data_IF_737140490680
#
_entry.id   IF_737140490680
#
_cell.length_a   1.000
_cell.length_b   1.000
_cell.length_c   1.000
_cell.angle_alpha   90.00
_cell.angle_beta   90.00
_cell.angle_gamma   90.00
#
_symmetry.space_group_name_H-M   'P 1'
#
loop_
_entity.id
_entity.type
_entity.pdbx_description
1 polymer ?
#
# COMPACT_ATOMS: atom_id res chain seq x y z
N UNK A 1 -18.54 -15.90 18.40
CA UNK A 1 -18.34 -15.97 17.01
C UNK A 1 -16.92 -16.67 16.62
N UNK A 2 -16.70 -17.81 16.37
CA UNK A 2 -15.35 -18.71 16.23
C UNK A 2 -14.78 -18.15 15.01
N UNK A 3 -14.15 -17.27 14.85
CA UNK A 3 -13.25 -16.84 13.48
C UNK A 3 -11.96 -18.04 13.27
N UNK A 4 -12.52 -18.95 12.48
CA UNK A 4 -11.53 -20.00 11.73
C UNK A 4 -10.36 -18.85 11.01
N UNK A 5 -9.62 -18.76 11.85
CA UNK A 5 -8.09 -18.55 10.57
C UNK A 5 -8.02 -19.40 10.29
N UNK A 6 -8.45 -19.87 8.63
CA UNK A 6 -8.40 -20.54 7.60
C UNK A 6 -6.82 -19.75 6.57
N UNK A 7 -5.70 -20.12 6.83
CA UNK A 7 -5.41 -19.93 5.39
C UNK A 7 -6.04 -20.54 4.63
N UNK A 8 -6.96 -19.85 3.67
CA UNK A 8 -8.12 -20.39 2.98
C UNK A 8 -7.30 -21.10 1.73
N UNK A 9 -6.59 -22.89 2.20
CA UNK A 9 -6.62 -23.20 1.13
C UNK A 9 -7.55 -24.30 0.71
N UNK A 10 -8.70 -24.33 -0.39
CA UNK A 10 -9.37 -24.93 -1.12
C UNK A 10 -9.89 -24.99 -1.78
N UNK A 11 -8.89 -24.89 -3.27
CA UNK A 11 -9.58 -25.74 -4.47
C UNK A 11 -8.65 -26.12 -5.49
N UNK A 12 -8.66 -26.75 -6.32
CA UNK A 12 -7.56 -28.20 -6.55
C UNK A 12 -6.36 -27.36 -8.02
N UNK A 13 -6.03 -26.09 -7.53
CA UNK A 13 -4.82 -25.55 -8.94
C UNK A 13 -3.69 -25.36 -7.75
N UNK A 14 -2.92 -25.53 -7.77
CA UNK A 14 -1.69 -25.29 -7.14
C UNK A 14 -1.27 -24.44 -7.40
N UNK A 15 -1.17 -22.73 -6.91
CA UNK A 15 -0.26 -21.93 -7.03
C UNK A 15 -0.27 -20.72 -5.29
N UNK A 16 0.88 -21.52 -4.75
CA UNK A 16 1.13 -20.67 -3.52
C UNK A 16 1.31 -19.15 -3.07
N UNK A 17 -0.02 -18.21 -2.98
CA UNK A 17 0.35 -16.77 -2.92
C UNK A 17 -0.55 -17.08 -1.68
N UNK A 18 0.08 -16.28 -0.54
CA UNK A 18 -0.92 -16.50 0.51
C UNK A 18 -1.22 -14.71 0.54
N UNK A 19 -2.54 -15.32 0.22
CA UNK A 19 -3.75 -13.41 0.52
C UNK A 19 -4.49 -13.48 1.61
N UNK A 20 -4.37 -12.60 2.26
CA UNK A 20 -5.09 -12.34 3.44
C UNK A 20 -5.81 -10.89 3.18
N UNK A 21 -7.50 -11.21 3.31
CA UNK A 21 -7.86 -10.24 2.71
C UNK A 21 -8.72 -9.67 4.01
N UNK A 22 -8.74 -8.65 4.31
CA UNK A 22 -9.86 -8.70 5.77
C UNK A 22 -10.99 -7.26 5.57
N UNK A 23 -10.95 -6.94 4.18
CA UNK A 23 -11.52 -5.45 4.41
C UNK A 23 -12.51 -5.17 4.51
N UNK A 24 -12.92 -3.91 5.31
CA UNK A 24 -14.21 -3.32 6.07
C UNK A 24 -14.36 -3.80 7.24
N UNK A 25 -13.28 -4.52 7.94
CA UNK A 25 -13.68 -5.27 9.41
C UNK A 25 -13.33 -3.72 10.43
N UNK A 26 -14.03 -2.98 10.04
CA UNK A 26 -13.48 -1.17 10.41
C UNK A 26 -13.55 -1.60 12.14
N UNK A 27 -13.94 -2.30 12.80
CA UNK A 27 -14.28 -2.25 14.07
C UNK A 27 -13.44 -3.39 14.71
N UNK A 28 -13.45 -4.36 13.89
CA UNK A 28 -12.81 -5.53 14.47
C UNK A 28 -11.29 -5.42 14.17
N UNK A 29 -10.43 -5.04 13.41
CA UNK A 29 -8.95 -5.34 13.33
C UNK A 29 -8.92 -3.71 13.95
N UNK A 30 -8.58 -4.17 15.11
CA UNK A 30 -7.54 -3.30 15.93
C UNK A 30 -5.84 -3.37 16.25
N UNK A 31 -4.79 -3.06 16.63
CA UNK A 31 -3.45 -3.48 17.23
C UNK A 31 -3.86 -4.36 18.33
N UNK A 32 -4.49 -4.58 19.13
CA UNK A 32 -4.43 -5.56 20.00
C UNK A 32 -5.23 -7.07 19.15
N UNK A 33 -6.35 -7.52 17.95
CA UNK A 33 -6.14 -7.87 17.19
C UNK A 33 -5.65 -8.55 16.18
N UNK A 34 -4.47 -7.46 15.92
CA UNK A 34 -3.01 -8.11 15.21
C UNK A 34 -2.62 -8.74 15.29
N UNK A 35 -2.18 -8.24 16.89
CA UNK A 35 -1.00 -8.82 17.65
C UNK A 35 -1.45 -10.33 18.48
N UNK A 36 -2.87 -10.87 18.64
CA UNK A 36 -3.31 -11.92 18.73
C UNK A 36 -3.36 -12.68 17.74
N UNK A 37 -3.74 -12.32 16.88
CA UNK A 37 -3.32 -12.92 15.05
C UNK A 37 -1.75 -13.63 14.80
N UNK A 38 -0.93 -12.33 14.64
CA UNK A 38 0.49 -12.44 14.70
C UNK A 38 0.94 -13.74 16.05
N UNK A 39 0.41 -13.68 16.97
CA UNK A 39 1.32 -14.65 17.74
C UNK A 39 0.86 -15.91 17.39
N UNK A 40 -0.41 -16.21 17.42
CA UNK A 40 -1.21 -17.72 16.80
C UNK A 40 -0.56 -17.64 15.45
N UNK A 41 -0.43 -16.96 14.30
CA UNK A 41 0.09 -17.36 12.61
C UNK A 41 1.72 -16.85 12.03
N UNK A 42 2.01 -16.62 13.08
CA UNK A 42 3.82 -16.61 12.63
C UNK A 42 3.91 -16.81 11.64
N UNK A 43 4.03 -18.33 11.70
CA UNK A 43 4.74 -18.92 10.61
C UNK A 43 3.97 -18.95 9.06
N UNK A 44 2.79 -18.36 9.13
CA UNK A 44 2.15 -17.97 8.08
C UNK A 44 2.48 -16.76 7.67
N UNK A 45 2.34 -15.98 8.73
CA UNK A 45 2.83 -14.30 7.81
C UNK A 45 4.15 -14.13 7.69
N UNK A 46 4.91 -14.79 7.52
CA UNK A 46 6.34 -14.93 7.11
C UNK A 46 6.21 -15.16 5.66
N UNK A 47 4.73 -16.06 4.94
CA UNK A 47 5.15 -16.08 4.07
C UNK A 47 3.76 -15.44 2.75
N UNK A 48 3.58 -14.74 3.67
CA UNK A 48 2.24 -13.73 3.04
C UNK A 48 2.85 -12.95 1.83
N UNK A 49 2.43 -13.05 0.51
CA UNK A 49 2.28 -12.05 -0.32
C UNK A 49 1.36 -10.97 -0.91
N UNK A 50 0.47 -11.07 -0.35
CA UNK A 50 -0.16 -9.79 -0.93
C UNK A 50 -1.12 -9.97 0.78
N UNK A 51 -1.81 -8.86 0.95
CA UNK A 51 -2.36 -8.13 2.16
C UNK A 51 -3.51 -6.33 2.15
N UNK A 52 -4.62 -7.08 2.25
CA UNK A 52 -5.61 -6.11 2.10
C UNK A 52 -6.09 -5.95 3.34
N UNK A 53 -6.10 -5.05 3.72
CA UNK A 53 -6.71 -4.20 5.26
C UNK A 53 -7.51 -3.15 5.05
N UNK A 54 -8.12 -3.14 3.71
CA UNK A 54 -8.86 -1.40 2.98
C UNK A 54 -10.01 -1.43 4.28
N UNK A 55 -10.08 -0.34 4.83
CA UNK A 55 -10.98 0.29 5.63
C UNK A 55 -10.92 -0.29 7.57
N UNK A 56 -9.84 -1.04 7.53
CA UNK A 56 -9.71 -1.22 9.04
C UNK A 56 -9.06 0.84 9.53
N UNK A 57 -10.23 0.90 10.09
CA UNK A 57 -10.07 2.65 10.25
C UNK A 57 -9.32 2.41 11.77
N UNK A 58 -9.01 1.25 12.51
CA UNK A 58 -8.60 1.23 14.02
C UNK A 58 -7.19 0.63 13.79
N UNK A 59 -6.50 0.41 12.98
CA UNK A 59 -5.28 0.12 12.65
C UNK A 59 -4.39 1.38 12.82
N UNK A 60 -3.06 1.37 13.36
CA UNK A 60 -2.28 2.21 13.78
C UNK A 60 -1.14 2.25 13.11
N UNK A 61 0.03 3.32 12.87
CA UNK A 61 1.28 3.20 12.63
C UNK A 61 1.69 2.06 13.37
N UNK A 62 1.68 1.66 14.76
CA UNK A 62 2.50 1.01 15.47
C UNK A 62 1.64 -0.67 15.14
N UNK A 63 0.58 -0.72 15.18
CA UNK A 63 -0.28 -1.68 14.45
C UNK A 63 0.68 -2.72 13.29
N UNK A 64 0.56 -1.41 11.99
CA UNK A 64 1.20 -1.77 10.73
C UNK A 64 2.58 -2.73 11.19
N UNK A 65 3.34 -1.75 12.27
CA UNK A 65 4.96 -2.16 12.50
C UNK A 65 4.84 -3.60 12.24
N UNK A 66 4.06 -3.78 13.39
CA UNK A 66 3.72 -5.32 14.53
C UNK A 66 3.74 -6.13 12.99
N UNK A 67 2.68 -5.57 12.03
CA UNK A 67 2.53 -6.93 10.86
C UNK A 67 3.77 -7.09 10.04
N UNK A 68 4.14 -5.67 9.68
CA UNK A 68 5.06 -5.97 8.76
C UNK A 68 6.56 -6.63 9.16
N UNK A 69 6.91 -6.39 10.13
CA UNK A 69 7.58 -7.27 10.98
C UNK A 69 7.80 -8.68 10.54
N UNK A 70 6.61 -9.18 10.48
CA UNK A 70 6.60 -10.70 10.52
C UNK A 70 6.20 -11.14 9.29
N UNK A 71 5.96 -9.84 8.19
CA UNK A 71 5.78 -10.04 6.75
C UNK A 71 6.65 -9.92 5.99
N UNK A 72 7.70 -10.25 6.19
CA UNK A 72 9.02 -9.78 5.63
C UNK A 72 8.82 -10.39 3.90
N UNK A 73 8.18 -11.33 3.33
CA UNK A 73 8.07 -11.93 2.37
C UNK A 73 6.84 -10.70 1.22
N UNK A 74 6.35 -9.83 1.86
CA UNK A 74 5.35 -9.25 1.36
C UNK A 74 5.12 -8.24 0.03
N UNK A 75 4.74 -8.37 -0.88
CA UNK A 75 4.92 -7.27 -2.05
C UNK A 75 3.77 -6.99 -2.55
N UNK A 76 2.82 -7.15 -1.49
CA UNK A 76 1.63 -6.20 -2.10
C UNK A 76 0.54 -5.71 -1.04
N UNK A 77 0.81 -4.37 -0.65
CA UNK A 77 -0.55 -4.00 0.47
C UNK A 77 -0.94 -2.99 0.24
N UNK A 78 -2.35 -3.44 0.49
CA UNK A 78 -3.61 -2.47 0.23
C UNK A 78 -4.01 -1.55 1.83
N UNK A 79 -3.39 -0.68 2.13
CA UNK A 79 -4.07 0.28 3.54
C UNK A 79 -5.46 1.36 3.11
N UNK A 80 -5.77 1.28 1.74
CA UNK A 80 -6.69 2.38 1.49
C UNK A 80 -7.97 2.47 2.80
N UNK A 81 -8.16 3.90 2.97
CA UNK A 81 -9.42 3.77 3.86
C UNK A 81 -8.84 3.56 5.71
N UNK A 82 -7.79 3.52 5.53
CA UNK A 82 -7.42 3.31 7.26
C UNK A 82 -7.06 4.54 7.42
N UNK A 83 -8.10 5.31 8.24
CA UNK A 83 -8.12 6.82 8.59
C UNK A 83 -7.59 7.01 9.89
N UNK A 84 -6.27 6.17 10.55
CA UNK A 84 -5.71 6.25 11.92
C UNK A 84 -4.03 6.10 11.42
N UNK A 85 -3.70 5.74 9.89
CA UNK A 85 -2.82 5.89 9.19
C UNK A 85 -1.55 6.87 8.62
N UNK A 86 -0.55 7.50 9.75
CA UNK A 86 -0.32 8.64 9.03
C UNK A 86 1.00 8.68 8.16
N UNK A 87 1.67 9.46 8.14
CA UNK A 87 3.15 9.83 6.93
C UNK A 87 4.13 8.83 7.61
N UNK A 88 4.18 8.19 9.12
CA UNK A 88 5.15 7.49 9.24
C UNK A 88 4.91 5.95 9.08
N UNK A 89 3.32 5.85 8.29
CA UNK A 89 3.38 4.78 7.98
C UNK A 89 4.44 4.24 6.74
N UNK A 90 4.57 5.10 6.04
CA UNK A 90 5.20 5.12 4.86
C UNK A 90 7.05 4.74 5.29
N UNK A 91 7.09 5.21 6.22
CA UNK A 91 8.53 5.22 7.06
C UNK A 91 8.97 3.41 7.33
N UNK A 92 7.31 3.11 7.88
CA UNK A 92 7.93 1.71 8.51
C UNK A 92 7.68 0.67 7.62
N UNK A 93 7.10 0.86 6.36
CA UNK A 93 6.61 -0.38 4.96
C UNK A 93 8.34 0.16 4.35
N UNK A 94 8.73 1.30 4.32
CA UNK A 94 10.22 1.44 3.49
C UNK A 94 11.22 1.20 4.39
N UNK A 95 11.03 0.60 5.80
CA UNK A 95 11.85 0.49 6.66
C UNK A 95 12.03 -1.50 6.32
N UNK A 96 11.14 -1.90 6.57
CA UNK A 96 10.85 -3.24 6.35
C UNK A 96 10.56 -4.07 5.04
N UNK A 97 10.13 -3.51 4.04
CA UNK A 97 9.78 -3.92 3.02
C UNK A 97 10.12 -3.14 1.57
N UNK A 98 11.48 -2.09 1.73
CA UNK A 98 11.68 -0.92 0.63
C UNK A 98 12.27 -2.00 -0.64
N UNK A 99 12.59 -3.18 -0.20
CA UNK A 99 13.87 -3.68 -1.81
C UNK A 99 12.96 -4.66 -2.23
N UNK A 100 11.51 -5.07 -1.45
CA UNK A 100 10.56 -5.64 -1.95
C UNK A 100 9.16 -5.98 -2.28
N UNK A 101 8.72 -4.30 -1.93
CA UNK A 101 7.39 -4.18 -2.16
C UNK A 101 6.90 -3.68 -3.47
N UNK A 102 6.09 -4.55 -4.30
CA UNK A 102 5.80 -4.41 -5.61
C UNK A 102 4.35 -3.19 -5.83
N UNK A 103 3.30 -3.37 -4.39
CA UNK A 103 2.45 -2.59 -5.33
C UNK A 103 2.08 -2.29 -3.44
N UNK A 104 1.02 -0.64 -3.86
CA UNK A 104 1.19 -0.12 -2.56
C UNK A 104 -0.13 0.90 -2.91
N UNK A 105 -1.07 0.89 -2.21
CA UNK A 105 -2.16 1.60 -2.25
C UNK A 105 -2.58 1.93 -1.09
N UNK A 106 -2.89 3.13 -0.78
CA UNK A 106 -3.16 4.18 0.47
C UNK A 106 -4.32 5.51 -0.22
N UNK A 107 -5.69 4.45 -0.92
CA UNK A 107 -6.46 5.58 -0.86
C UNK A 107 -7.32 6.15 -0.46
N UNK A 108 -8.00 7.58 0.25
CA UNK A 108 -8.88 7.82 0.88
C UNK A 108 -8.00 7.63 2.00
N UNK A 109 -6.91 7.84 2.62
CA UNK A 109 -6.09 7.80 3.40
C UNK A 109 -6.28 9.49 4.05
N UNK A 110 -7.12 10.10 4.60
CA UNK A 110 -6.94 11.23 5.08
C UNK A 110 -6.02 11.98 5.88
N UNK A 111 -5.49 11.02 6.79
CA UNK A 111 -4.59 11.78 7.50
C UNK A 111 -2.94 11.99 6.92
N UNK A 112 -2.64 10.89 5.69
CA UNK A 112 -1.25 11.00 4.50
C UNK A 112 -1.40 12.58 3.78
N UNK A 113 -0.26 12.90 3.82
CA UNK A 113 0.42 13.82 3.28
C UNK A 113 1.30 13.26 2.43
N UNK A 114 1.29 14.12 0.81
CA UNK A 114 1.70 13.27 -0.06
C UNK A 114 3.21 13.97 0.18
N UNK A 115 3.76 14.91 0.77
CA UNK A 115 4.62 16.21 0.49
C UNK A 115 5.34 15.43 1.84
N UNK A 116 4.76 14.60 2.58
CA UNK A 116 5.56 14.22 4.26
C UNK A 116 5.98 12.85 3.85
N UNK A 117 5.05 12.00 3.04
CA UNK A 117 5.37 10.58 2.66
C UNK A 117 6.91 10.06 1.39
N UNK A 118 6.77 11.32 0.55
CA UNK A 118 7.73 11.01 -0.47
C UNK A 118 8.93 10.77 -0.32
N UNK A 119 9.71 10.72 0.71
CA UNK A 119 11.12 10.36 1.01
C UNK A 119 11.23 8.98 1.60
N UNK A 120 9.86 8.39 2.24
CA UNK A 120 9.38 6.91 2.16
C UNK A 120 9.52 6.16 0.92
N UNK A 121 8.68 7.04 0.38
CA UNK A 121 7.75 6.11 -1.19
C UNK A 121 8.99 5.82 -1.89
N UNK A 122 9.98 7.15 -2.02
CA UNK A 122 11.19 6.86 -2.80
C UNK A 122 12.55 5.54 -2.09
N UNK A 123 12.32 4.88 -0.73
CA UNK A 123 12.91 4.17 -0.20
C UNK A 123 12.01 2.51 -0.73
N UNK A 124 10.90 2.99 -1.20
CA UNK A 124 10.63 1.26 -1.93
C UNK A 124 11.05 1.55 -3.52
N UNK A 125 12.39 0.65 -3.57
CA UNK A 125 12.57 0.53 -4.67
C UNK A 125 11.91 -0.36 -5.51
N UNK A 126 11.45 -1.23 -5.58
CA UNK A 126 10.88 -2.32 -5.80
C UNK A 126 9.27 -1.99 -6.27
N UNK A 127 8.62 -0.51 -6.22
CA UNK A 127 7.06 -0.77 -6.56
C UNK A 127 7.39 -0.24 -8.09
N UNK A 128 6.07 -0.88 -8.52
CA UNK A 128 5.42 -1.25 -10.00
C UNK A 128 4.29 -0.52 -9.80
N UNK A 129 3.74 -0.60 -8.75
CA UNK A 129 1.68 -0.12 -8.93
C UNK A 129 1.77 0.97 -7.05
N UNK A 130 1.50 1.67 -7.80
CA UNK A 130 0.84 3.05 -6.74
C UNK A 130 -0.12 3.54 -6.78
N UNK A 131 -1.39 3.21 -5.66
CA UNK A 131 -2.58 3.79 -5.84
C UNK A 131 -2.50 5.55 -4.69
N UNK A 132 -2.64 6.51 -4.95
CA UNK A 132 -2.87 7.56 -4.05
C UNK A 132 -4.28 8.27 -4.09
N UNK A 133 -5.38 7.59 -4.88
CA UNK A 133 -6.55 8.37 -4.93
C UNK A 133 -7.27 8.96 -3.95
N UNK A 134 -7.87 10.27 -4.19
CA UNK A 134 -8.76 10.74 -3.00
C UNK A 134 -7.42 11.52 -2.14
N UNK A 135 -6.34 10.91 -2.25
CA UNK A 135 -5.43 12.10 -1.54
C UNK A 135 -4.83 13.22 -1.46
N UNK A 136 -5.96 14.27 -0.93
CA UNK A 136 -5.71 15.56 -1.65
C UNK A 136 -4.44 16.54 -1.66
N UNK A 137 -3.79 16.00 -1.37
CA UNK A 137 -1.90 16.86 -1.13
C UNK A 137 -1.32 16.21 -2.51
N UNK A 138 -1.70 15.16 -3.11
CA UNK A 138 -1.15 15.35 -4.24
C UNK A 138 -0.91 16.24 -5.33
N UNK A 139 -0.15 16.68 -5.59
CA UNK A 139 0.29 17.82 -6.21
C UNK A 139 0.99 17.52 -7.68
N UNK A 140 1.53 18.20 -8.96
CA UNK A 140 2.33 17.71 -10.04
C UNK A 140 3.80 17.95 -9.30
N UNK A 141 3.93 18.98 -8.34
CA UNK A 141 5.20 18.86 -7.89
C UNK A 141 5.62 17.38 -7.35
N UNK A 142 4.67 16.82 -6.68
CA UNK A 142 5.31 15.96 -5.72
C UNK A 142 5.29 14.34 -6.68
N UNK A 143 4.43 14.32 -7.91
CA UNK A 143 4.60 13.55 -9.11
C UNK A 143 5.70 13.35 -9.41
N UNK A 144 6.35 14.78 -10.17
CA UNK A 144 7.25 14.95 -10.67
C UNK A 144 8.33 14.41 -10.07
N UNK A 145 8.68 14.93 -8.74
CA UNK A 145 9.37 14.58 -7.68
C UNK A 145 9.65 12.98 -7.19
N UNK A 146 8.75 12.36 -7.26
CA UNK A 146 8.41 10.76 -7.30
C UNK A 146 8.58 10.01 -8.78
N UNK A 147 8.41 10.54 -9.25
CA UNK A 147 8.81 10.24 -11.22
C UNK A 147 9.97 9.93 -11.49
N UNK A 148 10.62 10.87 -10.91
CA UNK A 148 12.32 11.53 -11.41
C UNK A 148 12.91 10.40 -11.04
N UNK A 149 12.41 9.92 -9.65
CA UNK A 149 13.24 9.03 -8.42
C UNK A 149 12.81 7.89 -8.96
N UNK A 150 11.74 7.00 -9.32
CA UNK A 150 10.92 6.09 -9.32
C UNK A 150 10.26 5.20 -10.62
N UNK A 151 9.81 6.35 -11.58
CA UNK A 151 9.21 6.69 -12.69
C UNK A 151 9.56 4.90 -13.65
N UNK A 152 10.90 4.25 -13.36
CA UNK A 152 11.65 3.31 -14.21
C UNK A 152 11.29 2.58 -13.86
N UNK A 153 10.61 2.07 -12.61
CA UNK A 153 10.18 0.41 -12.50
C UNK A 153 8.60 0.46 -12.52
N UNK A 154 7.74 1.62 -12.52
CA UNK A 154 6.65 2.25 -12.75
C UNK A 154 6.00 1.42 -13.60
N UNK A 155 4.67 0.81 -13.34
CA UNK A 155 3.95 -0.16 -14.38
C UNK A 155 2.11 0.58 -14.21
N UNK A 156 1.62 0.51 -13.00
CA UNK A 156 0.52 1.02 -12.90
C UNK A 156 0.63 2.39 -11.84
N UNK A 157 0.28 3.52 -12.64
CA UNK A 157 -0.26 4.66 -11.47
C UNK A 157 -1.84 5.06 -11.72
N UNK A 158 -2.31 5.31 -9.90
CA UNK A 158 -3.66 5.71 -10.04
C UNK A 158 -3.49 6.51 -9.52
N UNK A 159 -4.07 7.99 -10.86
CA UNK A 159 -4.15 8.84 -9.89
C UNK A 159 -5.32 9.44 -9.91
N UNK A 160 -6.84 9.45 -9.12
CA UNK A 160 -7.99 10.11 -9.23
C UNK A 160 -8.54 10.68 -8.21
N UNK A 161 -9.15 11.79 -8.65
CA UNK A 161 -10.02 12.74 -7.67
C UNK A 161 -8.84 14.02 -7.81
N UNK A 162 -7.76 14.38 -8.35
CA UNK A 162 -7.03 15.68 -7.62
C UNK A 162 -7.29 16.46 -8.61
N UNK A 163 -7.94 17.70 -7.89
CA UNK A 163 -7.84 18.96 -8.63
C UNK A 163 -6.59 19.74 -9.02
N UNK A 164 -5.61 18.92 -8.31
CA UNK A 164 -4.20 19.91 -8.55
C UNK A 164 -2.82 19.41 -9.53
N UNK A 165 -3.68 18.27 -9.93
CA UNK A 165 -2.74 18.00 -11.35
C UNK A 165 -2.18 19.02 -12.63
N UNK A 166 -2.10 18.85 -13.36
CA UNK A 166 -2.01 19.10 -14.98
C UNK A 166 -1.39 18.40 -16.00
N UNK A 167 -1.49 18.81 -16.94
CA UNK A 167 -0.56 18.48 -17.99
C UNK A 167 0.87 18.00 -17.75
N UNK A 168 1.32 19.08 -16.75
CA UNK A 168 2.70 18.95 -16.20
C UNK A 168 3.22 17.25 -15.66
N UNK A 169 2.28 17.04 -15.04
CA UNK A 169 2.57 15.38 -14.36
C UNK A 169 2.24 14.82 -15.40
N UNK A 170 1.65 15.17 -16.49
CA UNK A 170 1.56 13.48 -17.55
C UNK A 170 2.47 13.89 -18.73
N UNK A 171 3.36 14.91 -18.61
CA UNK A 171 4.48 14.76 -19.28
C UNK A 171 5.92 14.35 -18.97
N UNK A 172 6.10 14.29 -17.71
CA UNK A 172 7.01 13.85 -17.12
C UNK A 172 6.61 12.30 -16.55
N UNK A 173 5.57 11.80 -16.48
CA UNK A 173 5.42 10.38 -16.24
C UNK A 173 5.33 9.76 -17.82
N UNK A 174 5.21 9.98 -18.76
CA UNK A 174 5.51 9.88 -20.15
C UNK A 174 6.56 9.97 -20.70
N UNK A 175 7.55 10.91 -19.67
CA UNK A 175 9.26 10.62 -20.44
C UNK A 175 9.72 9.75 -19.28
N UNK A 176 9.52 9.22 -18.41
CA UNK A 176 9.80 8.76 -17.35
C UNK A 176 9.77 7.35 -17.10
N UNK A 177 8.27 7.05 -17.54
CA UNK A 177 7.92 5.63 -17.29
C UNK A 177 7.95 4.42 -17.81
N UNK A 178 8.71 3.90 -18.90
CA UNK A 178 8.94 3.34 -20.03
C UNK A 178 8.10 2.27 -20.36
N UNK A 179 7.77 1.46 -18.85
CA UNK A 179 7.35 0.27 -18.45
C UNK A 179 5.76 0.21 -18.26
N UNK A 180 5.40 2.22 -18.12
CA UNK A 180 3.70 2.32 -17.70
C UNK A 180 2.83 1.72 -19.09
N UNK A 181 1.92 0.67 -18.59
CA UNK A 181 0.76 -0.02 -19.38
C UNK A 181 -0.59 0.42 -19.04
N UNK A 182 -0.96 0.93 -17.70
CA UNK A 182 -1.52 1.54 -16.69
C UNK A 182 -1.65 2.62 -16.59
N UNK A 183 -2.46 3.62 -16.59
CA UNK A 183 -2.41 5.53 -16.16
C UNK A 183 -4.13 5.42 -15.84
N UNK A 184 -4.22 5.51 -14.79
CA UNK A 184 -6.03 5.88 -14.25
C UNK A 184 -6.21 7.32 -13.77
N UNK A 185 -6.61 8.00 -14.81
CA UNK A 185 -7.02 9.36 -14.70
C UNK A 185 -7.76 9.88 -14.31
N UNK A 186 -9.18 9.39 -13.38
CA UNK A 186 -10.24 9.56 -13.55
C UNK A 186 -10.63 10.75 -12.65
N UNK A 187 -11.78 12.03 -13.10
CA UNK A 187 -11.96 12.80 -12.48
C UNK A 187 -10.95 14.33 -12.18
N UNK A 188 -9.93 14.16 -12.97
CA UNK A 188 -8.90 14.97 -13.10
C UNK A 188 -9.33 16.73 -14.02
#
# INVERSE_FOLDING_TARGET
>A
MNYSFSCIGKSQYMIYFAVLQLDQCGRVITDDTLLSTLAKSASCLSKLISLSLTGACRLTDKGLQLLVSSAMALKSINLSQCSLLTYASLDILADSLGSILKELYLDDCILIDANLILSGLKRLEQLEVLSLAGVPTVSDKFIESYIIARGHNIKELILKDFINLTDASMKVIAEHCPGLHALDLMNL
#
